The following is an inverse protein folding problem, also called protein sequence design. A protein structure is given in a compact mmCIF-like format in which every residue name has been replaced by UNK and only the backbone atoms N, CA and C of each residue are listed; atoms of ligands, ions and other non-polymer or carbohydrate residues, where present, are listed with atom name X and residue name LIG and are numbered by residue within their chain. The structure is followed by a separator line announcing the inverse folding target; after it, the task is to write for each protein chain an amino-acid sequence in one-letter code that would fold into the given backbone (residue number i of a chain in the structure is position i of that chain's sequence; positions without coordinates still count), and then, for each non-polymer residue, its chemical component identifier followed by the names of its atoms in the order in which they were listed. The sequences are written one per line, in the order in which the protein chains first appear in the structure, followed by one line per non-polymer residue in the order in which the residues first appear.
data_IF_718238064739
#
_entry.id   IF_718238064739
#
_cell.length_a   1.000
_cell.length_b   1.000
_cell.length_c   1.000
_cell.angle_alpha   90.00
_cell.angle_beta   90.00
_cell.angle_gamma   90.00
#
_symmetry.space_group_name_H-M   'P 1'
#
loop_
_entity.id
_entity.type
_entity.pdbx_description
1 polymer ?
#
# COMPACT_ATOMS: atom_id res chain seq x y z
N UNK A 1 20.03 -53.94 27.24
CA UNK A 1 21.09 -54.03 28.05
C UNK A 1 21.97 -53.00 28.70
N UNK A 2 21.67 -52.21 29.70
CA UNK A 2 22.56 -51.39 30.52
C UNK A 2 23.40 -51.82 31.61
N UNK A 3 24.46 -50.49 31.31
CA UNK A 3 25.05 -50.91 32.71
C UNK A 3 25.55 -49.37 32.67
N UNK A 4 25.62 -48.34 33.61
CA UNK A 4 25.82 -48.63 35.09
C UNK A 4 26.11 -47.32 36.43
N UNK A 5 25.16 -47.18 37.05
CA UNK A 5 25.48 -45.62 38.25
C UNK A 5 26.80 -45.87 38.96
N UNK A 6 27.28 -44.59 39.23
CA UNK A 6 28.21 -44.87 40.53
C UNK A 6 27.67 -43.61 41.12
N UNK A 7 27.57 -44.32 42.60
CA UNK A 7 27.12 -42.86 43.49
C UNK A 7 28.22 -42.92 44.65
N UNK A 8 28.03 -40.98 45.04
CA UNK A 8 28.09 -40.73 46.56
C UNK A 8 29.91 -40.46 46.67
N UNK A 9 30.02 -39.57 48.06
CA UNK A 9 29.31 -39.26 49.19
C UNK A 9 28.79 -37.87 49.76
N UNK A 10 27.73 -37.76 50.38
CA UNK A 10 27.40 -36.96 51.44
C UNK A 10 28.44 -36.81 52.66
N UNK A 11 28.74 -35.05 52.85
CA UNK A 11 29.31 -35.22 54.57
C UNK A 11 28.88 -33.54 54.15
N UNK A 12 28.32 -32.48 55.16
CA UNK A 12 27.74 -33.04 56.48
C UNK A 12 27.52 -31.44 57.45
N UNK A 13 26.22 -30.80 57.76
CA UNK A 13 25.97 -30.10 58.74
C UNK A 13 27.49 -29.25 59.48
N UNK A 14 27.14 -27.89 59.76
CA UNK A 14 26.17 -27.34 60.82
C UNK A 14 26.87 -26.02 61.31
N UNK A 15 25.41 -24.99 61.48
CA UNK A 15 25.13 -24.53 62.55
C UNK A 15 26.45 -22.71 62.60
N UNK A 16 25.90 -21.75 62.20
CA UNK A 16 25.18 -20.58 63.11
C UNK A 16 26.10 -20.26 64.31
N UNK A 17 26.63 -19.13 64.78
CA UNK A 17 26.77 -18.26 65.56
C UNK A 17 26.38 -17.28 65.96
N UNK A 18 25.32 -16.84 66.97
CA UNK A 18 25.42 -15.60 67.43
C UNK A 18 26.08 -15.16 68.44
N UNK A 19 26.52 -13.41 68.50
CA UNK A 19 26.85 -12.77 69.36
C UNK A 19 27.02 -11.15 69.37
N UNK A 20 25.48 -10.60 69.67
CA UNK A 20 25.61 -9.72 71.29
C UNK A 20 26.63 -8.56 70.79
N UNK A 21 26.69 -7.24 71.30
CA UNK A 21 25.56 -6.59 72.02
C UNK A 21 26.27 -4.99 71.43
N UNK A 22 25.08 -4.05 71.86
CA UNK A 22 25.01 -3.24 72.96
C UNK A 22 23.56 -2.09 72.69
N UNK A 23 23.30 -2.01 74.10
CA UNK A 23 22.24 -1.09 74.48
C UNK A 23 22.17 0.55 74.70
N UNK A 24 21.49 1.15 74.64
CA UNK A 24 21.57 2.21 75.54
C UNK A 24 20.84 2.96 74.42
N UNK A 25 19.81 4.28 75.33
CA UNK A 25 18.71 4.62 76.23
C UNK A 25 17.70 5.06 75.70
N UNK A 26 16.27 4.73 76.59
CA UNK A 26 15.20 5.70 76.29
C UNK A 26 15.17 6.96 76.70
N UNK A 27 14.68 7.55 76.35
CA UNK A 27 13.82 8.62 76.72
C UNK A 27 12.27 9.40 75.77
N UNK A 28 11.32 9.62 76.70
CA UNK A 28 10.10 10.33 76.08
C UNK A 28 9.44 11.12 74.96
N UNK A 29 8.41 10.17 74.97
CA UNK A 29 7.40 10.99 73.90
C UNK A 29 6.34 12.26 74.82
N UNK A 30 5.72 13.15 74.39
CA UNK A 30 4.78 13.07 73.62
C UNK A 30 4.32 14.24 72.25
N UNK A 31 3.67 13.56 71.57
CA UNK A 31 2.24 14.01 70.57
C UNK A 31 2.74 15.61 70.14
N UNK A 32 2.77 15.93 68.88
CA UNK A 32 2.18 17.00 68.28
C UNK A 32 2.17 16.31 66.51
N UNK A 33 0.74 16.61 66.29
CA UNK A 33 0.15 16.87 64.87
C UNK A 33 0.51 16.09 63.58
N UNK A 34 -0.42 16.04 63.03
CA UNK A 34 -0.41 15.22 61.97
C UNK A 34 -0.44 16.16 60.98
N UNK A 35 0.65 16.16 59.54
CA UNK A 35 0.11 16.23 58.08
C UNK A 35 0.85 15.38 57.42
N UNK A 36 0.05 14.49 56.92
CA UNK A 36 -0.28 13.20 56.02
C UNK A 36 0.73 13.75 54.52
N UNK A 37 1.72 13.63 54.10
CA UNK A 37 2.08 13.73 52.60
C UNK A 37 2.32 12.21 52.38
N UNK A 38 1.69 11.84 51.97
CA UNK A 38 1.46 10.12 50.95
C UNK A 38 2.21 10.77 49.58
N UNK A 39 3.56 10.54 49.60
CA UNK A 39 4.20 10.26 48.58
C UNK A 39 4.65 9.01 48.28
N UNK A 40 3.19 9.14 47.19
CA UNK A 40 2.96 7.87 46.51
C UNK A 40 4.25 8.26 45.08
N UNK A 41 4.89 7.21 45.04
CA UNK A 41 5.65 6.95 43.93
C UNK A 41 4.95 6.20 42.75
N UNK A 42 4.68 6.80 42.19
CA UNK A 42 3.95 6.50 41.09
C UNK A 42 5.10 6.42 40.07
N UNK A 43 5.74 5.39 40.04
CA UNK A 43 6.48 4.39 39.21
C UNK A 43 5.52 4.36 37.50
N UNK A 44 5.61 6.18 36.66
CA UNK A 44 5.23 6.06 35.72
C UNK A 44 5.42 4.96 34.68
N UNK A 45 4.97 3.62 34.65
CA UNK A 45 5.10 2.47 33.40
C UNK A 45 4.94 3.59 32.12
N UNK A 46 6.00 3.90 31.59
CA UNK A 46 6.26 4.32 30.44
C UNK A 46 6.08 2.77 29.43
N UNK A 47 4.27 3.47 28.99
CA UNK A 47 4.09 2.46 27.96
C UNK A 47 5.08 2.30 26.51
N UNK A 48 4.54 1.33 26.17
CA UNK A 48 5.49 0.87 24.74
C UNK A 48 5.25 2.07 24.00
N UNK A 49 6.64 3.11 23.74
CA UNK A 49 6.39 4.15 23.02
C UNK A 49 5.97 3.36 21.19
N UNK A 50 4.76 3.33 21.03
CA UNK A 50 4.40 3.10 19.43
C UNK A 50 5.60 3.42 18.52
N UNK A 51 6.34 2.65 17.96
CA UNK A 51 7.02 2.61 17.06
C UNK A 51 6.87 3.72 16.29
N UNK A 52 7.11 4.67 16.06
CA UNK A 52 6.96 5.58 14.94
C UNK A 52 7.80 5.14 13.64
N UNK A 53 7.38 5.48 12.28
CA UNK A 53 7.94 5.38 11.39
C UNK A 53 9.29 6.09 11.59
N UNK A 54 10.55 4.96 11.41
CA UNK A 54 11.59 5.59 10.54
C UNK A 54 12.32 6.75 9.93
N UNK A 55 11.93 7.15 9.60
CA UNK A 55 11.99 7.98 8.73
C UNK A 55 10.33 9.45 8.61
N UNK A 56 10.45 10.67 8.77
CA UNK A 56 9.54 11.12 8.20
C UNK A 56 10.40 12.17 7.16
N UNK A 57 9.75 12.18 5.86
CA UNK A 57 10.14 12.66 4.89
C UNK A 57 9.74 13.80 4.42
N UNK A 58 9.85 14.75 4.37
CA UNK A 58 9.11 15.99 3.50
C UNK A 58 9.71 16.26 2.36
N UNK A 59 8.89 15.90 0.90
CA UNK A 59 9.24 15.23 -0.06
C UNK A 59 7.96 16.08 -1.14
N UNK A 60 8.25 16.26 -2.68
CA UNK A 60 7.56 16.62 -3.77
C UNK A 60 6.91 15.61 -3.73
N UNK A 61 5.96 15.26 -3.25
CA UNK A 61 5.25 13.68 -4.00
C UNK A 61 5.34 13.67 -5.14
N UNK A 62 4.54 14.27 -6.43
CA UNK A 62 4.45 14.35 -7.32
C UNK A 62 6.08 13.85 -8.36
N UNK A 63 6.88 15.05 -8.00
CA UNK A 63 8.84 14.58 -8.55
C UNK A 63 9.15 13.15 -7.97
N UNK A 64 8.85 12.59 -6.83
CA UNK A 64 9.40 11.48 -6.29
C UNK A 64 8.31 10.13 -6.68
N UNK A 65 7.00 10.45 -7.00
CA UNK A 65 6.47 9.25 -7.76
C UNK A 65 7.23 9.03 -9.49
N UNK A 66 6.87 10.47 -10.22
CA UNK A 66 7.56 10.60 -11.70
C UNK A 66 8.63 9.99 -11.70
N UNK A 67 9.59 10.79 -11.30
CA UNK A 67 11.21 10.69 -10.95
C UNK A 67 11.11 8.75 -11.26
N UNK A 68 10.79 8.28 -9.94
CA UNK A 68 10.62 6.79 -9.96
C UNK A 68 10.53 6.11 -11.56
N UNK A 69 9.52 6.73 -11.95
CA UNK A 69 9.18 5.94 -13.30
C UNK A 69 9.64 6.30 -14.64
N UNK A 70 10.36 7.29 -14.65
CA UNK A 70 11.23 8.29 -15.47
C UNK A 70 12.38 6.94 -16.23
N UNK A 71 12.68 6.40 -15.65
CA UNK A 71 13.83 5.53 -15.81
C UNK A 71 13.31 3.95 -16.64
N UNK A 72 11.78 3.70 -16.50
CA UNK A 72 11.57 2.38 -16.86
C UNK A 72 11.60 2.32 -18.56
N UNK A 73 12.33 1.27 -18.61
CA UNK A 73 12.60 0.96 -19.99
C UNK A 73 12.13 -0.57 -20.50
N UNK A 74 12.06 -0.37 -21.84
CA UNK A 74 11.28 -1.73 -22.32
C UNK A 74 12.64 -3.16 -22.23
N UNK A 75 13.85 -2.51 -22.31
CA UNK A 75 14.61 -3.70 -22.46
C UNK A 75 15.69 -4.11 -21.04
N UNK A 76 14.88 -3.40 -19.81
CA UNK A 76 14.87 -3.65 -18.73
C UNK A 76 15.10 -4.97 -17.77
N UNK A 77 15.65 -5.24 -16.66
CA UNK A 77 15.23 -6.40 -16.24
C UNK A 77 14.44 -6.26 -15.39
N UNK A 78 13.33 -8.06 -15.30
CA UNK A 78 12.27 -7.90 -14.18
C UNK A 78 12.15 -9.19 -13.95
N UNK A 79 12.17 -9.19 -12.47
CA UNK A 79 11.97 -10.99 -12.21
C UNK A 79 10.74 -10.56 -11.05
N UNK A 80 9.62 -11.57 -11.47
CA UNK A 80 8.67 -12.06 -10.23
C UNK A 80 8.83 -12.19 -9.08
N UNK A 81 8.28 -11.86 -8.04
CA UNK A 81 8.67 -12.64 -6.25
C UNK A 81 8.42 -14.02 -6.61
N UNK A 82 8.96 -14.54 -6.03
CA UNK A 82 8.84 -16.13 -5.96
C UNK A 82 7.54 -16.69 -4.74
N UNK A 83 7.32 -17.44 -4.45
CA UNK A 83 6.06 -17.54 -3.81
C UNK A 83 6.16 -17.11 -2.45
N UNK A 84 7.19 -17.24 -1.63
CA UNK A 84 7.63 -16.94 -0.47
C UNK A 84 7.80 -15.88 -0.31
N UNK A 85 8.33 -14.50 -1.34
CA UNK A 85 8.50 -13.50 -1.40
C UNK A 85 6.82 -12.67 -1.56
N UNK A 86 5.59 -13.53 -2.58
CA UNK A 86 4.71 -13.22 -2.54
C UNK A 86 3.51 -13.59 -1.00
N UNK A 87 3.96 -14.47 -0.43
CA UNK A 87 2.92 -14.50 0.89
C UNK A 87 3.58 -13.23 1.91
N UNK A 88 5.06 -13.13 1.60
CA UNK A 88 5.33 -12.14 2.66
C UNK A 88 4.96 -10.89 2.53
N UNK A 89 4.91 -10.38 1.37
CA UNK A 89 4.59 -9.39 0.59
C UNK A 89 3.10 -8.89 0.92
N UNK A 90 2.26 -10.11 0.87
CA UNK A 90 0.68 -9.94 1.15
C UNK A 90 -0.05 -9.98 2.26
N UNK A 91 1.03 -10.58 3.61
CA UNK A 91 1.37 -9.88 4.66
C UNK A 91 1.95 -8.97 5.49
N UNK A 92 2.75 -7.97 4.25
CA UNK A 92 3.34 -7.21 5.01
C UNK A 92 2.36 -6.02 4.80
N UNK A 93 1.73 -6.15 3.51
CA UNK A 93 0.83 -4.93 2.78
C UNK A 93 -0.68 -4.96 3.37
N UNK A 94 -0.63 -6.18 4.28
CA UNK A 94 -2.26 -6.95 5.32
C UNK A 94 -1.74 -5.45 6.32
N UNK A 95 -0.67 -5.99 7.17
CA UNK A 95 -0.44 -4.69 8.58
C UNK A 95 0.00 -3.66 8.36
N UNK A 96 0.22 -3.17 6.87
CA UNK A 96 0.06 -1.65 6.65
C UNK A 96 -1.23 -1.25 6.57
N UNK A 97 -2.72 -1.97 6.02
CA UNK A 97 -3.81 -1.97 5.66
C UNK A 97 -4.79 -1.74 7.15
N UNK A 98 -4.19 -2.66 8.05
CA UNK A 98 -4.78 -2.43 9.25
C UNK A 98 -3.87 -1.58 10.19
N UNK A 99 -3.24 -0.76 9.49
CA UNK A 99 -2.65 0.52 10.89
C UNK A 99 -1.08 -0.13 11.29
N UNK A 100 -1.05 -1.32 11.21
CA UNK A 100 0.27 -1.71 11.58
C UNK A 100 1.66 -1.69 11.21
N UNK A 101 2.02 -0.09 11.25
CA UNK A 101 2.84 0.26 9.80
C UNK A 101 4.33 -0.62 10.52
N UNK A 102 4.77 -0.83 12.37
CA UNK A 102 6.19 -1.55 12.60
C UNK A 102 5.58 -2.85 12.37
N UNK A 103 4.84 -3.88 12.28
CA UNK A 103 4.85 -5.26 11.82
C UNK A 103 5.27 -4.55 10.40
N UNK A 104 4.46 -4.31 9.70
CA UNK A 104 4.67 -4.20 8.31
C UNK A 104 6.28 -3.77 7.88
N UNK A 105 6.85 -2.75 8.46
CA UNK A 105 7.87 -2.52 8.26
C UNK A 105 8.80 -3.97 8.71
N UNK A 106 8.78 -4.80 9.55
CA UNK A 106 9.08 -5.66 9.88
C UNK A 106 9.07 -6.97 9.14
N UNK A 107 8.25 -7.02 8.41
CA UNK A 107 8.20 -8.45 7.94
C UNK A 107 8.15 -7.98 6.44
N UNK A 108 8.04 -6.50 5.75
CA UNK A 108 9.09 -6.48 4.37
C UNK A 108 10.44 -6.08 4.34
N UNK A 109 10.86 -5.83 5.34
CA UNK A 109 12.55 -5.44 5.49
C UNK A 109 13.52 -6.73 4.78
N UNK A 110 13.16 -8.02 4.29
CA UNK A 110 13.76 -9.05 4.35
C UNK A 110 13.58 -9.28 2.90
N UNK A 111 12.81 -8.78 2.08
CA UNK A 111 12.04 -8.61 1.05
C UNK A 111 13.08 -7.39 0.26
N UNK A 112 13.70 -6.20 1.51
CA UNK A 112 14.23 -4.94 0.88
C UNK A 112 13.27 -4.35 0.91
N UNK A 113 12.27 -4.21 1.06
CA UNK A 113 11.23 -3.49 0.94
C UNK A 113 11.21 -2.23 2.47
N UNK A 114 11.10 -1.13 2.39
CA UNK A 114 10.37 -0.57 3.36
C UNK A 114 9.70 0.52 3.30
N UNK A 115 8.57 0.66 4.28
CA UNK A 115 7.36 1.28 5.16
C UNK A 115 8.25 2.58 5.02
N UNK A 116 7.66 3.78 4.46
CA UNK A 116 8.73 5.27 4.80
C UNK A 116 7.01 6.44 4.59
N UNK A 117 6.91 7.04 6.26
CA UNK A 117 6.05 8.16 5.97
C UNK A 117 6.48 8.68 5.40
N UNK A 118 6.16 9.62 4.52
CA UNK A 118 6.20 10.73 3.63
C UNK A 118 5.09 12.49 4.27
N UNK A 119 5.66 13.12 3.69
CA UNK A 119 4.60 14.09 4.29
C UNK A 119 5.07 15.43 2.82
N UNK A 120 3.62 15.43 1.88
CA UNK A 120 3.80 16.40 0.93
C UNK A 120 4.08 17.61 1.08
N UNK A 121 4.64 17.95 0.36
CA UNK A 121 5.31 19.31 0.92
C UNK A 121 3.99 20.67 0.62
N UNK A 122 3.45 19.86 -0.93
CA UNK A 122 2.42 21.10 -1.64
C UNK A 122 1.22 21.37 -0.85
N UNK A 123 0.56 20.08 -0.37
CA UNK A 123 -0.55 19.82 0.41
C UNK A 123 -0.46 19.69 2.04
N UNK A 124 0.56 19.09 2.33
CA UNK A 124 0.69 18.58 3.88
C UNK A 124 0.38 17.37 4.36
N UNK A 125 -0.35 16.35 3.45
CA UNK A 125 -0.94 15.60 3.60
C UNK A 125 0.12 14.42 3.77
N UNK A 126 -0.14 13.09 4.61
CA UNK A 126 0.65 12.43 4.79
C UNK A 126 0.39 10.94 4.15
N UNK A 127 1.63 10.05 3.64
CA UNK A 127 1.67 8.91 2.88
C UNK A 127 2.11 7.96 3.59
N UNK A 128 2.07 6.81 3.43
CA UNK A 128 3.04 5.72 3.81
C UNK A 128 2.74 4.92 2.79
N UNK A 129 4.61 5.11 1.71
CA UNK A 129 5.26 4.38 0.85
C UNK A 129 6.18 2.63 0.93
N UNK A 130 5.32 1.87 0.58
CA UNK A 130 6.35 0.71 0.40
C UNK A 130 7.17 0.92 -1.06
N UNK A 131 8.24 0.74 -0.66
CA UNK A 131 9.75 1.00 -1.86
C UNK A 131 10.40 0.48 -1.85
N UNK A 132 11.35 -0.64 -2.53
CA UNK A 132 12.58 -1.00 -2.29
C UNK A 132 13.85 -0.17 -1.55
N UNK A 133 14.63 -0.38 -0.47
CA UNK A 133 15.74 0.07 -0.16
C UNK A 133 16.97 0.12 -1.08
N UNK A 134 16.95 -0.48 -2.31
CA UNK A 134 18.21 -0.65 -2.90
C UNK A 134 17.45 -0.40 -4.66
N UNK A 135 18.40 0.43 -4.86
CA UNK A 135 17.58 0.72 -6.83
C UNK A 135 18.07 -0.46 -7.48
N UNK A 136 18.95 -1.06 -7.02
CA UNK A 136 19.33 -2.32 -8.17
C UNK A 136 19.36 -4.06 -7.64
N UNK A 137 17.84 -4.10 -6.74
CA UNK A 137 17.51 -4.82 -6.54
C UNK A 137 16.65 -5.00 -7.12
N UNK A 138 15.86 -6.47 -7.36
CA UNK A 138 14.61 -6.97 -7.80
C UNK A 138 13.44 -6.47 -7.18
N UNK A 139 13.63 -6.36 -6.21
CA UNK A 139 12.34 -5.56 -5.25
C UNK A 139 12.42 -4.18 -5.58
N UNK A 140 13.34 -3.59 -6.59
CA UNK A 140 12.92 -2.45 -6.95
C UNK A 140 11.93 -2.31 -8.32
N UNK A 141 12.29 -3.14 -9.09
CA UNK A 141 11.15 -3.64 -10.11
C UNK A 141 9.63 -3.78 -9.34
N UNK A 142 9.59 -4.71 -8.67
CA UNK A 142 8.41 -4.61 -8.22
C UNK A 142 7.06 -3.79 -8.29
N UNK A 143 7.40 -2.78 -7.72
CA UNK A 143 6.75 -1.54 -7.54
C UNK A 143 7.08 -0.73 -6.83
N UNK A 144 5.80 0.34 -6.74
CA UNK A 144 5.84 1.03 -5.09
C UNK A 144 4.18 1.29 -5.23
N UNK A 145 4.35 1.09 -3.99
CA UNK A 145 2.69 1.57 -3.22
C UNK A 145 2.34 2.95 -2.38
N UNK A 146 1.48 3.86 -2.29
CA UNK A 146 1.54 5.02 -1.49
C UNK A 146 0.06 4.74 -1.35
N UNK A 147 -0.05 4.44 0.52
CA UNK A 147 -1.72 4.95 0.77
C UNK A 147 -1.67 5.95 1.79
N UNK A 148 -3.04 6.79 1.98
CA UNK A 148 -3.27 8.07 2.36
C UNK A 148 -2.89 7.45 4.07
N UNK A 149 -2.08 8.12 4.73
CA UNK A 149 -1.92 7.91 6.38
C UNK A 149 -2.64 8.64 7.21
N UNK A 150 -3.38 9.45 6.88
CA UNK A 150 -4.73 10.40 7.32
C UNK A 150 -5.53 10.27 7.36
N UNK A 151 -6.47 9.35 7.00
CA UNK A 151 -7.79 8.57 6.74
C UNK A 151 -8.02 6.90 6.53
N UNK A 152 -8.67 6.49 6.76
CA UNK A 152 -8.82 5.30 6.30
C UNK A 152 -9.10 5.60 4.82
N UNK A 153 -8.90 3.87 3.85
CA UNK A 153 -8.35 3.52 2.53
C UNK A 153 -9.95 3.46 1.97
N UNK A 154 -10.46 4.32 0.94
CA UNK A 154 -11.55 4.13 0.60
C UNK A 154 -11.57 3.66 -1.17
N UNK A 155 -10.26 3.67 -1.76
CA UNK A 155 -10.19 2.92 -2.93
C UNK A 155 -8.86 3.51 -3.33
N UNK A 156 -8.56 3.02 -4.74
CA UNK A 156 -7.56 2.41 -5.10
C UNK A 156 -7.46 2.84 -6.29
N UNK A 157 -6.30 3.64 -6.92
CA UNK A 157 -5.90 3.89 -8.65
C UNK A 157 -4.36 2.84 -8.99
N UNK A 158 -4.65 2.18 -10.08
CA UNK A 158 -3.46 1.13 -9.96
C UNK A 158 -3.07 1.39 -11.57
N UNK A 159 -1.29 1.97 -11.46
CA UNK A 159 -0.66 1.53 -13.02
C UNK A 159 -0.24 0.55 -13.25
N UNK A 160 -0.42 -0.52 -13.86
CA UNK A 160 0.07 -1.63 -14.57
C UNK A 160 1.28 -1.55 -15.51
N UNK A 161 1.07 -0.27 -15.94
CA UNK A 161 1.95 0.10 -17.63
C UNK A 161 2.55 1.50 -17.60
N UNK A 162 3.12 1.78 -16.56
CA UNK A 162 3.93 3.63 -16.52
C UNK A 162 5.01 3.67 -17.51
N UNK A 163 4.72 4.51 -18.13
CA UNK A 163 5.86 5.21 -19.29
C UNK A 163 5.36 4.31 -20.59
N UNK A 164 5.07 2.80 -20.38
CA UNK A 164 4.56 2.31 -21.79
C UNK A 164 3.15 2.91 -22.25
N UNK A 165 2.16 2.84 -21.26
CA UNK A 165 1.30 3.45 -21.66
C UNK A 165 1.15 5.16 -21.62
N UNK A 166 2.22 6.09 -21.45
CA UNK A 166 2.69 7.04 -21.25
C UNK A 166 1.80 7.95 -20.28
N UNK A 167 1.84 8.80 -19.43
CA UNK A 167 1.08 9.73 -18.53
C UNK A 167 0.07 9.01 -17.95
N UNK A 168 -0.33 7.90 -17.88
CA UNK A 168 -1.42 7.11 -16.96
C UNK A 168 -0.62 7.27 -15.42
N UNK A 169 0.95 7.21 -14.75
CA UNK A 169 1.46 7.60 -13.78
C UNK A 169 1.30 9.18 -13.29
N UNK A 170 1.29 9.77 -14.02
CA UNK A 170 0.89 11.82 -14.39
C UNK A 170 -0.15 11.67 -13.57
N UNK A 171 -1.53 10.81 -14.52
CA UNK A 171 -2.85 10.82 -14.23
C UNK A 171 -3.01 10.45 -12.85
N UNK A 172 -2.32 8.99 -12.44
CA UNK A 172 -2.44 8.62 -11.15
C UNK A 172 -2.03 9.50 -10.03
N UNK A 173 -1.31 9.72 -10.29
CA UNK A 173 -0.41 11.26 -9.37
C UNK A 173 -1.70 12.23 -8.88
N UNK A 174 -1.98 12.27 -9.99
CA UNK A 174 -2.87 13.54 -10.16
C UNK A 174 -3.98 13.06 -9.25
N UNK A 175 -4.66 12.41 -9.74
CA UNK A 175 -6.06 11.36 -8.94
C UNK A 175 -5.89 11.43 -7.55
N UNK A 176 -4.42 10.81 -7.07
CA UNK A 176 -3.73 10.79 -5.28
C UNK A 176 -4.07 12.03 -4.86
N UNK A 177 -3.67 12.97 -5.18
CA UNK A 177 -3.69 14.47 -4.79
C UNK A 177 -4.60 15.13 -4.59
N UNK A 178 -5.81 14.77 -5.56
CA UNK A 178 -6.70 15.52 -5.93
C UNK A 178 -7.93 15.41 -5.13
N UNK A 179 -7.60 13.47 -4.66
CA UNK A 179 -9.21 13.00 -4.01
C UNK A 179 -7.98 12.32 -2.73
N UNK A 180 -8.92 12.61 -1.40
CA UNK A 180 -7.98 11.98 -0.52
C UNK A 180 -8.70 10.33 -0.18
N UNK A 181 -7.96 9.97 0.94
CA UNK A 181 -8.88 8.91 1.40
C UNK A 181 -8.28 7.62 0.20
N UNK A 182 -7.17 7.46 -0.28
CA UNK A 182 -6.81 6.79 -1.89
C UNK A 182 -5.64 6.42 -1.55
N UNK A 183 -5.44 5.20 -2.02
CA UNK A 183 -3.59 4.78 -2.38
C UNK A 183 -3.80 4.79 -3.99
N UNK A 184 -2.43 4.83 -4.48
CA UNK A 184 -1.81 4.10 -5.76
C UNK A 184 -1.37 3.72 -5.60
N UNK A 185 -1.07 2.30 -6.64
CA UNK A 185 -0.22 1.34 -7.03
C UNK A 185 0.38 1.51 -8.46
N UNK A 186 1.67 1.42 -8.45
CA UNK A 186 2.40 1.83 -9.50
C UNK A 186 3.21 0.53 -9.89
N UNK A 187 3.24 -0.16 -11.21
CA UNK A 187 4.03 -1.14 -11.28
C UNK A 187 5.95 -0.77 -11.70
N UNK A 188 6.61 -1.71 -11.21
CA UNK A 188 7.92 -0.97 -11.39
C UNK A 188 8.64 -1.07 -12.32
N UNK A 189 8.58 -2.27 -13.59
CA UNK A 189 8.82 -2.04 -14.48
C UNK A 189 8.09 -1.68 -15.58
N UNK A 190 8.51 -1.53 -17.16
CA UNK A 190 7.98 -1.40 -18.18
C UNK A 190 7.55 -2.44 -18.64
N UNK A 191 6.20 -2.69 -18.98
CA UNK A 191 5.66 -3.92 -19.26
C UNK A 191 6.31 -5.04 -20.45
N UNK A 192 7.55 -4.50 -20.92
CA UNK A 192 8.07 -5.36 -21.94
C UNK A 192 9.46 -5.73 -21.21
N UNK A 193 9.97 -5.42 -19.89
CA UNK A 193 10.81 -5.61 -19.48
C UNK A 193 10.98 -6.91 -19.05
N UNK A 194 12.28 -7.96 -18.61
CA UNK A 194 12.37 -9.29 -18.07
C UNK A 194 11.92 -10.16 -19.55
N UNK A 195 11.60 -11.13 -19.17
CA UNK A 195 11.33 -12.34 -20.42
C UNK A 195 10.02 -12.88 -20.39
N UNK A 196 9.46 -12.93 -21.70
CA UNK A 196 8.07 -13.40 -22.01
C UNK A 196 7.06 -12.64 -21.25
N UNK A 197 7.20 -11.61 -21.43
CA UNK A 197 6.04 -10.78 -21.02
C UNK A 197 6.07 -11.12 -19.04
N UNK A 198 7.07 -11.10 -18.67
CA UNK A 198 7.10 -11.28 -16.94
C UNK A 198 6.59 -9.59 -16.40
N UNK A 199 6.93 -9.04 -16.76
CA UNK A 199 6.14 -7.34 -16.52
C UNK A 199 5.16 -7.07 -16.77
N UNK A 200 4.14 -7.58 -17.45
CA UNK A 200 2.76 -7.50 -18.28
C UNK A 200 2.08 -7.84 -16.56
N UNK A 201 2.20 -6.75 -15.72
CA UNK A 201 1.53 -7.11 -15.06
C UNK A 201 0.28 -7.40 -14.64
N UNK A 202 -0.71 -6.85 -15.58
CA UNK A 202 -2.47 -7.07 -15.77
C UNK A 202 -2.60 -8.28 -16.31
N UNK A 203 -1.99 -8.89 -16.36
CA UNK A 203 -1.60 -10.38 -17.08
C UNK A 203 -1.23 -11.82 -16.65
N UNK A 204 -0.62 -10.93 -15.16
CA UNK A 204 0.41 -11.83 -14.23
C UNK A 204 -0.39 -12.07 -12.71
N UNK A 205 -1.03 -13.07 -12.22
CA UNK A 205 -1.10 -13.32 -10.66
C UNK A 205 -0.09 -13.44 -9.88
N UNK A 206 1.19 -13.65 -10.72
CA UNK A 206 2.15 -13.73 -9.61
C UNK A 206 3.30 -12.49 -9.67
N UNK A 207 2.99 -11.63 -9.77
CA UNK A 207 3.36 -10.08 -9.66
C UNK A 207 3.21 -9.51 -8.26
N UNK A 208 4.40 -8.61 -8.02
CA UNK A 208 3.92 -8.22 -6.67
C UNK A 208 2.63 -7.16 -6.96
N UNK A 209 2.57 -6.55 -7.99
CA UNK A 209 1.90 -5.69 -8.43
C UNK A 209 0.05 -6.55 -8.25
N UNK A 210 0.00 -7.66 -8.56
CA UNK A 210 -1.17 -8.07 -8.22
C UNK A 210 -1.31 -8.53 -6.90
N UNK A 211 -0.45 -9.06 -6.14
CA UNK A 211 -0.35 -9.40 -4.30
C UNK A 211 -1.03 -7.88 -4.02
N UNK A 212 -0.26 -7.32 -4.34
CA UNK A 212 -0.73 -5.49 -3.32
C UNK A 212 -2.61 -5.23 -3.91
N UNK A 213 -2.85 -5.48 -5.33
CA UNK A 213 -4.22 -5.57 -5.19
C UNK A 213 -4.90 -6.52 -4.78
N UNK A 214 -4.55 -7.46 -4.61
CA UNK A 214 -5.32 -8.63 -3.55
C UNK A 214 -5.49 -8.00 -2.72
N UNK A 215 -4.62 -7.98 -2.14
CA UNK A 215 -5.05 -7.58 -0.33
C UNK A 215 -5.63 -6.20 0.01
N UNK A 216 -5.78 -5.29 -0.95
CA UNK A 216 -6.90 -4.32 -1.02
C UNK A 216 -8.42 -4.57 -1.17
N UNK A 217 -8.44 -5.48 -2.42
CA UNK A 217 -9.81 -5.81 -2.65
C UNK A 217 -10.04 -7.04 -1.82
N UNK A 218 -8.74 -8.25 -0.87
CA UNK A 218 -9.34 -8.81 0.34
C UNK A 218 -10.30 -7.97 1.46
N UNK A 219 -10.09 -6.49 1.38
CA UNK A 219 -10.62 -5.57 2.15
C UNK A 219 -11.33 -4.97 1.38
N UNK A 220 -12.56 -5.20 0.29
CA UNK A 220 -13.63 -4.71 -0.26
C UNK A 220 -12.91 -3.45 -0.74
N UNK A 221 -11.88 -2.67 -0.87
CA UNK A 221 -11.68 -1.70 -1.25
C UNK A 221 -11.66 -1.35 -3.07
N UNK A 222 -12.20 -0.22 -3.43
CA UNK A 222 -12.87 -0.40 -4.75
C UNK A 222 -11.35 -0.49 -5.71
N UNK A 223 -11.32 -0.33 -6.75
CA UNK A 223 -10.22 -0.31 -7.62
C UNK A 223 -10.76 0.24 -9.00
N UNK A 224 -9.44 1.97 -9.54
CA UNK A 224 -9.59 2.04 -10.67
C UNK A 224 -8.27 1.97 -11.37
N UNK A 225 -8.54 1.15 -12.70
CA UNK A 225 -7.16 0.36 -13.19
C UNK A 225 -7.23 1.23 -14.65
N UNK A 226 -6.10 2.22 -14.54
CA UNK A 226 -5.73 3.34 -15.77
C UNK A 226 -4.77 2.20 -17.18
N UNK A 227 -5.14 2.41 -18.11
CA UNK A 227 -4.58 2.03 -19.31
C UNK A 227 -4.56 2.62 -20.46
N UNK A 228 -3.96 2.82 -21.33
CA UNK A 228 -3.57 3.82 -22.15
C UNK A 228 -3.62 3.02 -23.62
N UNK A 229 -4.13 3.48 -24.71
CA UNK A 229 -4.00 3.19 -26.04
C UNK A 229 -3.44 4.20 -27.00
N UNK A 230 -3.23 3.68 -28.08
CA UNK A 230 -3.03 4.53 -29.31
C UNK A 230 -4.66 4.58 -30.12
N UNK A 231 -5.16 5.69 -30.48
CA UNK A 231 -6.34 5.81 -31.94
C UNK A 231 -5.67 5.71 -32.91
N UNK A 232 -6.45 5.10 -33.21
CA UNK A 232 -6.75 4.60 -34.91
C UNK A 232 -8.03 4.34 -35.33
N UNK A 233 -8.24 3.83 -36.34
CA UNK A 233 -9.89 3.67 -37.27
C UNK A 233 -10.57 2.70 -36.39
N UNK A 234 -10.05 1.55 -35.84
CA UNK A 234 -10.42 0.58 -34.98
C UNK A 234 -10.82 0.62 -33.82
N UNK A 235 -10.31 1.74 -33.15
CA UNK A 235 -10.19 2.55 -31.71
C UNK A 235 -10.21 4.57 -31.78
N UNK A 236 -11.86 4.50 -32.21
CA UNK A 236 -11.62 6.23 -32.67
C UNK A 236 -11.90 7.08 -31.34
N UNK A 237 -12.38 5.98 -29.71
CA UNK A 237 -13.04 6.73 -28.58
C UNK A 237 -11.71 7.44 -28.33
N UNK A 238 -12.30 8.08 -27.41
CA UNK A 238 -11.27 8.56 -26.05
C UNK A 238 -11.16 7.84 -24.86
N UNK A 239 -12.18 7.18 -24.49
CA UNK A 239 -11.99 6.49 -23.42
C UNK A 239 -12.88 5.61 -23.94
N UNK A 240 -12.66 4.12 -23.05
CA UNK A 240 -13.10 2.91 -23.08
C UNK A 240 -13.15 2.65 -21.93
N UNK A 241 -14.52 2.03 -21.35
CA UNK A 241 -15.19 2.32 -19.94
C UNK A 241 -15.87 0.76 -19.84
N UNK A 242 -15.15 -0.25 -18.89
CA UNK A 242 -15.66 -1.35 -18.53
C UNK A 242 -15.19 -2.16 -16.95
N UNK A 243 -15.99 -3.22 -16.87
CA UNK A 243 -15.90 -3.20 -15.37
C UNK A 243 -14.68 -4.51 -15.42
N UNK A 244 -13.83 -4.56 -16.66
CA UNK A 244 -13.28 -5.95 -17.14
C UNK A 244 -13.63 -7.06 -17.25
N UNK A 245 -13.55 -8.24 -16.12
CA UNK A 245 -13.56 -9.90 -16.09
C UNK A 245 -15.42 -9.53 -15.72
N UNK A 246 -15.85 -8.62 -14.88
CA UNK A 246 -17.05 -8.27 -14.52
C UNK A 246 -17.85 -8.41 -16.20
N UNK A 247 -18.75 -9.05 -16.24
CA UNK A 247 -20.09 -8.42 -17.25
C UNK A 247 -20.61 -7.02 -17.17
N UNK A 248 -21.22 -7.08 -16.17
CA UNK A 248 -22.44 -6.26 -16.00
C UNK A 248 -21.80 -4.50 -15.50
N UNK A 249 -22.35 -3.87 -15.49
CA UNK A 249 -21.63 -2.22 -15.38
C UNK A 249 -21.88 -2.09 -13.62
N UNK A 250 -21.12 -1.78 -12.71
CA UNK A 250 -21.40 -0.83 -11.79
C UNK A 250 -22.20 0.40 -11.80
N UNK A 251 -22.87 0.70 -11.01
CA UNK A 251 -23.94 2.23 -11.26
C UNK A 251 -22.46 3.15 -11.52
N UNK A 252 -21.36 3.07 -10.91
CA UNK A 252 -20.23 4.11 -10.88
C UNK A 252 -19.38 3.60 -12.39
N UNK A 253 -19.62 2.38 -12.84
CA UNK A 253 -19.00 2.91 -14.33
C UNK A 253 -20.20 3.50 -15.39
N UNK A 254 -21.26 3.61 -15.50
CA UNK A 254 -22.39 4.24 -16.08
C UNK A 254 -22.07 5.68 -16.00
N UNK A 255 -21.95 6.00 -14.34
CA UNK A 255 -22.11 7.23 -14.18
C UNK A 255 -20.57 8.19 -14.52
N UNK A 256 -19.38 7.21 -14.69
CA UNK A 256 -17.92 7.68 -15.51
C UNK A 256 -18.50 8.06 -16.56
N UNK A 257 -19.14 7.10 -17.32
CA UNK A 257 -19.33 7.47 -18.98
C UNK A 257 -19.72 8.19 -19.21
N UNK A 258 -21.16 8.15 -18.66
CA UNK A 258 -22.01 9.25 -18.59
C UNK A 258 -21.71 10.51 -18.51
N UNK A 259 -20.63 10.92 -17.33
CA UNK A 259 -19.81 12.07 -17.55
C UNK A 259 -18.83 12.40 -18.41
N UNK A 260 -18.07 11.65 -18.81
CA UNK A 260 -17.27 11.55 -19.89
C UNK A 260 -18.03 12.33 -20.98
N UNK A 261 -18.64 11.70 -21.58
CA UNK A 261 -19.76 11.69 -22.86
C UNK A 261 -20.35 13.23 -22.64
N UNK A 262 -20.64 13.58 -21.57
CA UNK A 262 -20.91 15.11 -21.14
C UNK A 262 -20.34 16.29 -21.67
N UNK A 263 -18.97 15.86 -21.63
CA UNK A 263 -17.61 16.74 -21.68
C UNK A 263 -17.65 16.81 -23.01
N UNK A 264 -17.70 16.08 -23.58
CA UNK A 264 -17.63 15.33 -25.20
C UNK A 264 -16.63 14.63 -25.71
N UNK A 265 -16.56 13.54 -24.70
CA UNK A 265 -15.57 12.63 -25.15
C UNK A 265 -15.98 11.13 -25.75
N UNK A 266 -16.04 11.09 -26.75
CA UNK A 266 -16.20 9.32 -27.36
C UNK A 266 -15.71 8.82 -26.47
N UNK A 267 -16.63 8.30 -25.53
CA UNK A 267 -16.67 7.11 -24.81
C UNK A 267 -16.95 5.24 -25.48
N UNK A 268 -16.39 4.33 -25.45
CA UNK A 268 -17.08 2.82 -25.70
C UNK A 268 -17.51 2.34 -24.35
N UNK A 269 -18.50 1.85 -23.82
CA UNK A 269 -19.15 0.90 -22.83
C UNK A 269 -18.94 0.02 -22.83
N UNK A 270 -18.20 -0.66 -22.35
CA UNK A 270 -17.81 -2.20 -22.67
C UNK A 270 -18.83 -3.20 -21.99
N UNK A 271 -19.72 -2.83 -21.37
CA UNK A 271 -21.07 -3.65 -20.97
C UNK A 271 -22.26 -3.49 -21.91
N UNK A 272 -22.04 -2.18 -23.03
CA UNK A 272 -23.42 -2.19 -23.85
C UNK A 272 -22.43 -2.37 -25.11
N UNK A 273 -21.57 -2.42 -25.44
CA UNK A 273 -21.15 -2.03 -27.30
C UNK A 273 -19.85 -3.08 -27.00
N UNK A 274 -19.89 -3.51 -28.39
CA UNK A 274 -18.10 -4.29 -28.38
C UNK A 274 -17.21 -3.51 -28.61
N UNK A 275 -16.79 -3.14 -27.44
CA UNK A 275 -15.31 -2.68 -27.23
C UNK A 275 -13.94 -3.55 -27.39
N UNK A 276 -12.90 -2.49 -28.03
CA UNK A 276 -11.27 -3.21 -28.03
C UNK A 276 -10.78 -2.96 -26.98
N UNK A 277 -10.26 -3.78 -26.46
CA UNK A 277 -9.15 -3.55 -25.26
C UNK A 277 -10.66 -3.63 -24.06
N UNK A 278 -11.70 -4.08 -23.41
CA UNK A 278 -12.50 -4.11 -22.09
C UNK A 278 -11.80 -4.82 -21.18
N UNK A 279 -10.19 -5.07 -21.08
CA UNK A 279 -10.14 -5.64 -19.74
C UNK A 279 -10.77 -6.98 -19.52
N UNK A 280 -11.47 -8.05 -20.47
CA UNK A 280 -11.88 -9.43 -19.73
C UNK A 280 -11.04 -10.01 -19.60
N UNK A 281 -9.27 -10.14 -20.34
CA UNK A 281 -8.60 -10.71 -19.67
C UNK A 281 -7.27 -10.27 -18.75
N UNK A 282 -7.93 -9.52 -17.94
CA UNK A 282 -6.98 -8.60 -16.85
C UNK A 282 -7.36 -9.47 -15.97
N UNK A 283 -5.89 -9.69 -14.76
CA UNK A 283 -5.91 -10.43 -13.96
C UNK A 283 -6.78 -10.31 -12.40
N UNK A 284 -6.46 -8.58 -12.47
CA UNK A 284 -6.65 -8.02 -11.29
C UNK A 284 -8.70 -7.88 -11.37
N UNK A 285 -8.68 -7.75 -12.32
CA UNK A 285 -10.12 -7.91 -12.52
C UNK A 285 -11.25 -8.98 -12.12
N UNK A 286 -10.48 -9.63 -12.88
CA UNK A 286 -11.04 -11.17 -12.32
C UNK A 286 -10.93 -11.86 -11.16
N UNK A 287 -9.59 -10.96 -10.42
CA UNK A 287 -9.62 -11.21 -9.16
C UNK A 287 -10.64 -10.38 -8.31
N UNK A 288 -11.13 -9.30 -8.38
CA UNK A 288 -12.36 -8.46 -8.15
C UNK A 288 -13.53 -8.98 -8.06
N UNK A 289 -13.56 -9.63 -9.39
CA UNK A 289 -14.97 -10.46 -9.97
C UNK A 289 -15.14 -11.52 -8.95
N UNK A 290 -13.84 -12.64 -8.83
CA UNK A 290 -14.09 -13.52 -7.90
C UNK A 290 -14.53 -12.89 -6.38
N UNK A 291 -14.24 -11.95 -5.81
CA UNK A 291 -14.48 -11.43 -4.37
C UNK A 291 -15.19 -10.72 -4.01
N UNK A 292 -16.14 -10.34 -5.19
CA UNK A 292 -17.04 -8.65 -5.09
C UNK A 292 -16.96 -7.76 -4.96
N UNK A 293 -15.03 -7.10 -4.95
CA UNK A 293 -15.27 -5.96 -4.44
C UNK A 293 -15.01 -5.43 -6.28
N UNK A 294 -15.83 -3.92 -5.94
CA UNK A 294 -15.80 -3.05 -7.20
C UNK A 294 -14.31 -2.79 -8.02
N UNK A 295 -14.70 -2.87 -9.32
CA UNK A 295 -13.27 -2.27 -10.29
C UNK A 295 -14.18 -1.72 -11.73
N UNK A 296 -12.90 -0.98 -11.92
CA UNK A 296 -12.96 -0.34 -13.40
C UNK A 296 -11.69 -0.01 -13.97
N UNK A 297 -11.91 -0.76 -15.08
CA UNK A 297 -10.89 -0.81 -16.21
C UNK A 297 -11.02 0.19 -17.38
N UNK A 298 -10.14 0.91 -16.97
CA UNK A 298 -10.44 2.22 -18.19
C UNK A 298 -9.09 2.60 -18.78
N UNK A 299 -9.24 2.48 -20.11
CA UNK A 299 -8.74 2.51 -21.39
C UNK A 299 -8.79 4.07 -22.37
N UNK A 300 -7.35 4.86 -21.85
CA UNK A 300 -7.71 6.24 -22.57
C UNK A 300 -6.67 6.03 -23.42
N UNK A 301 -7.28 7.02 -24.66
CA UNK A 301 -6.54 7.70 -25.22
C UNK A 301 -5.07 8.76 -24.90
N UNK A 302 -4.54 8.79 -25.88
CA UNK A 302 -3.14 10.01 -25.20
C UNK A 302 -3.74 11.37 -24.79
N UNK A 303 -4.82 11.81 -25.82
CA UNK A 303 -5.47 13.19 -25.47
C UNK A 303 -5.90 13.06 -24.24
N UNK A 304 -6.59 11.82 -23.72
CA UNK A 304 -7.72 11.95 -21.99
C UNK A 304 -6.76 11.75 -21.30
N UNK A 305 -5.40 11.45 -21.27
CA UNK A 305 -4.42 11.42 -20.04
C UNK A 305 -3.31 12.22 -19.82
N UNK A 306 -2.65 12.67 -21.68
CA UNK A 306 -2.17 13.83 -21.46
C UNK A 306 -2.14 15.12 -20.86
N UNK A 307 -1.84 16.10 -21.57
CA UNK A 307 -2.29 17.77 -21.22
C UNK A 307 -3.60 17.77 -22.40
N UNK A 308 -4.27 18.77 -21.53
CA UNK A 308 -4.91 20.02 -22.21
C UNK A 308 -6.80 19.65 -21.85
N UNK A 309 -7.38 20.42 -22.47
CA UNK A 309 -9.01 20.17 -22.06
C UNK A 309 -9.48 18.33 -21.82
N UNK A 310 -9.42 17.87 -22.79
CA UNK A 310 -9.78 16.52 -22.82
C UNK A 310 -9.13 15.65 -22.01
N UNK A 311 -7.99 15.91 -21.37
CA UNK A 311 -7.07 15.29 -20.31
C UNK A 311 -7.79 15.16 -18.64
N UNK A 312 -7.91 17.20 -18.96
CA UNK A 312 -8.47 17.63 -17.93
C UNK A 312 -10.07 17.15 -17.06
N UNK A 313 -10.62 17.61 -18.40
CA UNK A 313 -11.86 16.32 -18.16
C UNK A 313 -12.49 15.31 -17.81
N UNK A 314 -11.26 14.48 -18.36
CA UNK A 314 -11.20 12.74 -17.95
C UNK A 314 -10.54 13.09 -16.79
N UNK A 315 -9.60 13.68 -16.21
CA UNK A 315 -9.52 13.31 -14.54
C UNK A 315 -10.40 14.00 -13.91
N UNK A 316 -10.91 14.76 -14.31
CA UNK A 316 -12.19 15.87 -13.27
C UNK A 316 -13.09 14.35 -13.01
N UNK A 317 -13.44 13.55 -14.20
CA UNK A 317 -14.46 12.44 -14.19
C UNK A 317 -14.10 11.51 -13.63
N UNK A 318 -12.98 11.07 -13.26
CA UNK A 318 -12.45 10.07 -12.73
C UNK A 318 -12.47 10.24 -10.95
N UNK A 319 -11.85 11.71 -10.59
CA UNK A 319 -11.89 12.04 -9.31
C UNK A 319 -12.98 12.09 -8.60
N UNK A 320 -14.31 12.18 -9.84
CA UNK A 320 -15.59 12.41 -9.29
C UNK A 320 -16.42 10.97 -8.78
N UNK A 321 -15.49 9.77 -9.73
CA UNK A 321 -16.11 8.55 -9.53
C UNK A 321 -15.33 8.12 -8.01
N UNK A 322 -13.84 8.66 -7.67
CA UNK A 322 -13.08 8.53 -6.43
C UNK A 322 -13.64 8.86 -5.55
N UNK A 323 -14.06 10.22 -5.45
CA UNK A 323 -14.92 11.57 -4.30
C UNK A 323 -16.44 10.52 -4.27
N UNK A 324 -17.05 9.67 -4.58
CA UNK A 324 -18.13 9.04 -4.52
C UNK A 324 -17.78 8.02 -3.77
N UNK A 325 -16.40 6.57 -4.09
CA UNK A 325 -16.49 5.90 -3.35
C UNK A 325 -15.51 6.81 -1.98
N UNK A 326 -14.91 7.54 -1.75
CA UNK A 326 -14.59 8.07 -0.35
C UNK A 326 -15.78 8.73 0.32
N UNK A 327 -17.20 8.30 0.05
CA UNK A 327 -18.61 8.63 0.88
C UNK A 327 -19.21 7.78 1.45
N UNK A 328 -19.17 6.65 0.83
CA UNK A 328 -19.86 5.26 0.81
C UNK A 328 -18.97 4.39 1.53
#
# INVERSE_FOLDING_TARGET
MSPRHTHMPLTSRSRSFVTRTSRFTRFLAPVVLAVALAACDTTSSEGPEQSAPRARELVDLRSRILDYTADLTADGDYSAPDDDERERLAEGVGHLLDGDVAESARVLDPLGLAVTRLTDTDSGRRYDEIAATRPASDAATWGRLYLNADSALRWNVQVPHPVSDRDTEELGVRLLEGTPSGSLILAGAHRKAGRSGAADVAHREDSAFHTVVEELQKRGVPGLQLHGFTRNSERPYRAIVSGGAAQSAPAEATALADRLEADGLRVCRGWSDRCPLEGTANVQGRSAERRHAPFLHVELSSAARGDGRDADDTADALADTLATWARD
#
